data_IF_482728384861
#
_entry.id   IF_482728384861
#
_cell.length_a   1.000
_cell.length_b   1.000
_cell.length_c   1.000
_cell.angle_alpha   90.00
_cell.angle_beta   90.00
_cell.angle_gamma   90.00
#
_symmetry.space_group_name_H-M   'P 1'
#
loop_
_entity.id
_entity.type
_entity.pdbx_description
1 polymer ?
#
# COMPACT_ATOMS: atom_id res chain seq x y z
N UNK A 1 12.75 4.71 -22.88
CA UNK A 1 12.45 6.37 -21.98
C UNK A 1 13.96 7.62 -22.19
N UNK A 2 13.29 8.41 -22.59
CA UNK A 2 14.29 9.73 -22.85
C UNK A 2 14.69 9.89 -21.48
N UNK A 3 16.10 9.99 -21.10
CA UNK A 3 16.89 10.05 -19.84
C UNK A 3 17.10 11.10 -19.75
N UNK A 4 16.58 12.33 -20.83
CA UNK A 4 16.14 13.76 -20.58
C UNK A 4 15.44 14.46 -19.88
N UNK A 5 14.22 13.79 -19.90
CA UNK A 5 12.49 13.97 -19.30
C UNK A 5 12.74 13.28 -18.44
N UNK A 6 13.25 12.10 -17.81
CA UNK A 6 12.72 11.97 -16.26
C UNK A 6 14.11 12.99 -15.70
N UNK A 7 15.26 13.17 -16.41
CA UNK A 7 16.29 14.23 -15.18
C UNK A 7 15.46 15.43 -15.08
N UNK A 8 14.94 15.98 -15.90
CA UNK A 8 14.13 17.24 -15.86
C UNK A 8 13.01 17.00 -14.78
N UNK A 9 11.97 15.71 -14.80
CA UNK A 9 10.98 15.79 -13.89
C UNK A 9 11.29 15.59 -12.44
N UNK A 10 12.65 14.56 -12.49
CA UNK A 10 13.21 14.89 -11.23
C UNK A 10 13.91 16.38 -10.40
N UNK A 11 14.19 16.95 -11.19
CA UNK A 11 14.60 17.97 -10.94
C UNK A 11 14.01 19.14 -10.47
N UNK A 12 12.82 19.21 -11.35
CA UNK A 12 11.84 20.40 -11.24
C UNK A 12 11.08 20.16 -9.97
N UNK A 13 10.47 18.55 -9.55
CA UNK A 13 9.20 18.24 -8.45
C UNK A 13 10.41 18.07 -7.09
N UNK A 14 11.83 18.08 -6.76
CA UNK A 14 12.73 18.37 -5.76
C UNK A 14 12.27 19.06 -4.84
N UNK A 15 12.29 20.45 -5.42
CA UNK A 15 11.41 20.88 -4.09
C UNK A 15 10.31 20.95 -3.66
N UNK A 16 9.44 20.60 -4.45
CA UNK A 16 7.87 20.33 -4.25
C UNK A 16 7.82 18.99 -3.32
N UNK A 17 8.85 17.92 -3.62
CA UNK A 17 9.01 16.60 -3.21
C UNK A 17 9.39 17.03 -1.86
N UNK A 18 10.32 18.07 -1.34
CA UNK A 18 11.28 18.15 -0.19
C UNK A 18 9.97 19.16 0.66
N UNK A 19 8.86 19.59 0.21
CA UNK A 19 8.60 20.50 1.21
C UNK A 19 7.57 19.96 1.38
N UNK A 20 6.46 18.95 0.22
CA UNK A 20 5.88 17.67 0.71
C UNK A 20 5.86 16.59 1.72
N UNK A 21 7.10 16.21 1.80
CA UNK A 21 8.22 15.41 2.63
C UNK A 21 7.57 15.90 4.20
N UNK A 22 8.29 17.06 4.19
CA UNK A 22 8.48 17.58 5.46
C UNK A 22 7.09 17.84 6.11
N UNK A 23 5.92 18.41 5.08
CA UNK A 23 4.86 18.47 5.54
C UNK A 23 4.05 16.92 5.96
N UNK A 24 4.63 15.78 5.34
CA UNK A 24 3.86 14.42 5.94
C UNK A 24 4.47 14.36 7.01
N UNK A 25 5.53 14.38 7.24
CA UNK A 25 6.26 14.53 8.88
C UNK A 25 5.63 15.56 9.81
N UNK A 26 5.07 16.73 9.48
CA UNK A 26 4.83 17.09 10.49
C UNK A 26 3.00 16.82 10.64
N UNK A 27 2.58 15.83 9.96
CA UNK A 27 1.09 15.52 9.82
C UNK A 27 0.73 14.06 10.72
N UNK A 28 1.45 13.24 9.89
CA UNK A 28 1.69 11.87 10.44
C UNK A 28 1.84 11.61 11.91
N UNK A 29 0.82 10.59 12.39
CA UNK A 29 0.68 10.20 14.13
C UNK A 29 1.30 8.87 13.94
N UNK A 30 2.30 8.64 14.78
CA UNK A 30 3.02 7.30 14.68
C UNK A 30 1.68 6.58 15.18
N UNK A 31 2.11 5.26 14.86
CA UNK A 31 0.87 4.11 15.30
C UNK A 31 1.74 2.80 15.47
N UNK A 32 1.55 2.22 16.73
CA UNK A 32 2.49 0.71 16.78
C UNK A 32 1.44 -0.21 16.15
N UNK A 33 1.60 -0.85 15.57
CA UNK A 33 0.76 -2.05 15.10
C UNK A 33 0.34 -3.54 16.13
N UNK A 34 1.66 -3.85 16.95
CA UNK A 34 1.01 -4.40 18.00
C UNK A 34 -0.09 -3.99 19.30
N UNK A 35 -0.47 -2.63 18.66
CA UNK A 35 -1.50 -1.78 20.01
C UNK A 35 -3.04 -2.85 18.85
N UNK A 36 -2.82 -3.22 17.89
CA UNK A 36 -4.00 -3.58 16.93
C UNK A 36 -4.17 -4.56 16.56
N UNK A 37 -3.82 -5.19 17.41
CA UNK A 37 -3.76 -6.77 16.94
C UNK A 37 -4.23 -7.63 18.42
N UNK A 38 -5.32 -8.51 18.38
CA UNK A 38 -6.21 -9.16 19.70
C UNK A 38 -5.01 -10.59 19.65
N UNK A 39 -3.50 -9.96 20.55
CA UNK A 39 -3.09 -11.05 20.88
C UNK A 39 -3.59 -12.05 21.97
N UNK A 40 -4.54 -11.87 22.75
CA UNK A 40 -5.21 -12.76 23.41
C UNK A 40 -5.60 -13.75 23.07
N UNK A 41 -6.11 -13.66 21.68
CA UNK A 41 -6.75 -14.81 20.63
C UNK A 41 -5.74 -15.62 20.28
N UNK A 42 -4.50 -14.90 20.23
CA UNK A 42 -3.44 -15.99 19.48
C UNK A 42 -3.14 -17.34 20.14
N UNK A 43 -3.00 -18.35 19.50
CA UNK A 43 -2.59 -20.07 20.21
C UNK A 43 -2.05 -20.58 18.71
N UNK A 44 -1.14 -21.16 18.85
CA UNK A 44 -0.24 -22.00 17.96
C UNK A 44 -0.89 -22.70 16.81
N UNK A 45 -0.82 -22.63 15.62
CA UNK A 45 -1.10 -23.55 14.74
C UNK A 45 -0.85 -24.41 14.48
N UNK A 46 -1.20 -26.00 13.70
CA UNK A 46 -0.68 -27.21 13.73
C UNK A 46 0.45 -26.78 13.07
N UNK A 47 1.55 -27.77 13.22
CA UNK A 47 2.97 -27.67 12.97
C UNK A 47 3.51 -28.12 13.75
N UNK A 48 4.97 -27.63 13.52
CA UNK A 48 6.29 -27.79 14.36
C UNK A 48 5.92 -27.41 15.88
N UNK A 49 4.94 -26.42 16.08
CA UNK A 49 4.70 -26.06 17.48
C UNK A 49 3.78 -27.15 17.94
N UNK A 50 2.82 -27.80 17.13
CA UNK A 50 2.27 -29.04 18.16
C UNK A 50 0.81 -28.51 18.27
N UNK A 51 0.78 -27.30 17.55
CA UNK A 51 -0.86 -26.11 18.10
C UNK A 51 -2.19 -27.08 16.92
N UNK A 52 -3.29 -26.02 17.36
CA UNK A 52 -4.52 -26.37 16.70
C UNK A 52 -4.92 -26.16 15.28
N UNK A 53 -4.99 -27.04 14.44
CA UNK A 53 -4.87 -26.87 13.15
C UNK A 53 -6.44 -25.97 12.87
N UNK A 54 -5.97 -24.89 11.65
CA UNK A 54 -7.02 -23.96 11.27
C UNK A 54 -8.46 -24.56 11.04
N UNK A 55 -9.82 -24.08 11.43
CA UNK A 55 -10.82 -24.49 10.23
C UNK A 55 -11.59 -23.31 10.33
N UNK A 56 -12.77 -23.44 8.97
CA UNK A 56 -13.42 -22.12 8.57
C UNK A 56 -14.38 -21.36 10.07
N UNK A 57 -14.94 -22.78 11.15
CA UNK A 57 -15.58 -21.83 11.77
C UNK A 57 -14.95 -21.09 13.00
N UNK A 58 -13.74 -21.32 12.89
CA UNK A 58 -12.23 -20.38 14.01
C UNK A 58 -12.84 -18.85 13.59
N UNK A 59 -12.96 -18.05 12.33
CA UNK A 59 -13.21 -16.79 11.80
C UNK A 59 -14.45 -16.77 12.00
N UNK A 60 -14.80 -15.15 12.86
CA UNK A 60 -16.04 -14.87 12.99
C UNK A 60 -16.44 -14.39 11.52
N UNK A 61 -15.17 -13.88 10.77
CA UNK A 61 -15.62 -12.58 9.95
C UNK A 61 -16.65 -13.49 8.85
N UNK A 62 -17.22 -12.49 7.77
CA UNK A 62 -17.96 -13.16 6.68
C UNK A 62 -17.22 -13.77 5.65
N UNK A 63 -17.47 -14.29 4.57
CA UNK A 63 -16.21 -14.96 3.59
C UNK A 63 -16.21 -14.08 2.55
N UNK A 64 -17.35 -12.66 2.01
CA UNK A 64 -16.74 -11.66 1.78
C UNK A 64 -15.62 -10.69 2.31
N UNK A 65 -15.93 -10.57 3.82
CA UNK A 65 -15.25 -9.63 4.38
C UNK A 65 -13.17 -10.64 4.26
N UNK A 66 -13.80 -11.70 4.46
CA UNK A 66 -12.07 -12.41 4.54
C UNK A 66 -11.25 -12.13 3.12
N UNK A 67 -12.16 -12.62 2.16
CA UNK A 67 -11.72 -12.30 0.42
C UNK A 67 -10.91 -11.10 0.54
N UNK A 68 -11.91 -9.59 1.12
CA UNK A 68 -11.57 -8.74 1.05
C UNK A 68 -10.37 -8.20 1.22
N UNK A 69 -9.95 -9.00 2.82
CA UNK A 69 -8.89 -8.86 3.70
C UNK A 69 -7.49 -9.62 2.92
N UNK A 70 -7.66 -10.46 2.62
CA UNK A 70 -6.50 -11.45 1.63
C UNK A 70 -5.99 -10.53 0.46
N UNK A 71 -7.41 -10.16 -0.42
CA UNK A 71 -6.66 -8.96 -1.26
C UNK A 71 -6.26 -7.43 -1.22
N UNK A 72 -6.36 -7.18 0.34
CA UNK A 72 -5.87 -6.12 0.60
C UNK A 72 -4.57 -6.36 0.99
N UNK A 73 -4.16 -7.58 1.88
CA UNK A 73 -3.31 -8.00 2.49
C UNK A 73 -1.83 -8.48 1.10
N UNK A 74 -2.34 -8.98 0.07
CA UNK A 74 -1.87 -9.01 -0.63
C UNK A 74 -1.05 -8.42 -1.91
N UNK A 75 -2.10 -7.19 -1.90
CA UNK A 75 -1.59 -5.95 -2.27
C UNK A 75 -0.22 -5.72 -1.41
N UNK A 76 -0.47 -5.00 -0.35
CA UNK A 76 0.29 -4.88 0.46
C UNK A 76 2.06 -5.57 0.97
N UNK A 77 1.51 -6.52 0.85
CA UNK A 77 2.91 -7.58 0.55
C UNK A 77 3.53 -7.55 -0.49
N UNK A 78 2.88 -6.99 -1.95
CA UNK A 78 3.36 -6.93 -3.07
C UNK A 78 4.71 -5.60 -2.67
N UNK A 79 4.65 -4.93 -1.52
CA UNK A 79 5.50 -4.07 -1.43
C UNK A 79 7.05 -4.07 -2.00
N UNK A 80 7.56 -5.62 -2.33
CA UNK A 80 9.14 -5.12 -2.55
C UNK A 80 8.91 -4.66 -4.24
N UNK A 81 7.72 -5.31 -4.94
CA UNK A 81 7.67 -4.74 -6.25
C UNK A 81 7.55 -3.41 -6.24
N UNK A 82 6.52 -2.85 -5.51
CA UNK A 82 5.86 -1.42 -5.96
C UNK A 82 7.34 -0.49 -5.34
N UNK A 83 7.49 -0.69 -4.27
CA UNK A 83 9.26 -0.36 -3.92
C UNK A 83 10.23 0.09 -4.91
N UNK A 84 10.38 -1.42 -5.96
CA UNK A 84 11.70 -0.99 -6.96
C UNK A 84 10.53 -0.55 -8.24
N UNK A 85 9.54 -0.42 -8.36
CA UNK A 85 8.95 0.47 -9.36
C UNK A 85 9.16 1.54 -9.68
N UNK A 86 9.00 2.50 -7.75
CA UNK A 86 9.20 3.58 -7.75
C UNK A 86 10.77 4.20 -7.57
N UNK A 87 11.75 3.42 -6.97
CA UNK A 87 13.14 3.63 -6.71
C UNK A 87 13.71 3.49 -8.50
N UNK A 88 13.17 3.13 -9.22
CA UNK A 88 13.75 2.24 -10.92
C UNK A 88 13.13 3.55 -11.45
N UNK A 89 12.39 4.54 -11.33
CA UNK A 89 11.19 5.89 -12.04
C UNK A 89 11.88 6.98 -11.72
N UNK A 90 12.33 7.01 -9.71
CA UNK A 90 12.66 7.86 -9.21
C UNK A 90 13.48 8.55 -8.60
N UNK A 91 14.33 9.32 -8.04
CA UNK A 91 15.88 9.28 -7.47
C UNK A 91 16.04 8.36 -5.75
N UNK A 92 16.70 7.79 -5.77
CA UNK A 92 17.15 7.45 -4.35
C UNK A 92 17.70 8.44 -3.88
N UNK A 93 18.40 9.15 -3.82
CA UNK A 93 18.90 10.81 -3.55
C UNK A 93 17.80 12.11 -3.28
N UNK A 94 18.07 12.77 -1.94
CA UNK A 94 17.40 13.99 -1.85
C UNK A 94 15.91 13.70 -1.21
N UNK A 95 15.06 14.82 -1.65
CA UNK A 95 13.61 14.10 -1.08
C UNK A 95 12.44 13.28 -1.76
N UNK A 96 12.97 12.64 -2.85
CA UNK A 96 12.76 11.34 -3.33
C UNK A 96 13.14 10.66 -2.93
N UNK A 97 14.76 10.04 -2.55
CA UNK A 97 14.60 9.14 -1.68
C UNK A 97 14.40 9.34 0.09
N UNK A 98 14.43 10.57 0.35
CA UNK A 98 13.76 10.41 1.77
C UNK A 98 12.43 10.03 1.32
N UNK A 99 11.60 10.49 0.53
CA UNK A 99 10.31 9.91 0.51
C UNK A 99 10.23 8.51 0.62
N UNK A 100 10.33 7.94 -0.41
CA UNK A 100 10.63 6.55 -1.11
C UNK A 100 10.99 5.77 0.10
N UNK A 101 11.55 6.09 1.29
CA UNK A 101 12.32 5.23 2.52
C UNK A 101 11.18 5.71 3.62
N UNK A 102 10.80 6.43 3.37
CA UNK A 102 9.62 6.88 4.56
C UNK A 102 7.99 5.81 3.91
N UNK A 103 7.84 5.95 2.51
CA UNK A 103 6.83 5.82 2.01
C UNK A 103 6.86 3.86 2.29
N UNK A 104 7.91 3.91 2.18
CA UNK A 104 7.88 1.90 2.06
C UNK A 104 7.98 1.82 3.75
N UNK A 105 8.61 2.16 4.27
CA UNK A 105 8.88 1.83 5.59
C UNK A 105 7.17 2.01 6.22
N UNK A 106 6.04 2.95 5.96
CA UNK A 106 4.46 3.17 6.48
C UNK A 106 3.93 2.12 5.57
N UNK A 107 4.65 1.76 4.09
CA UNK A 107 3.24 0.24 3.95
C UNK A 107 3.95 -0.78 4.59
N UNK A 108 5.50 -1.46 4.43
CA UNK A 108 5.56 -2.62 5.52
C UNK A 108 4.57 -2.75 6.51
N UNK A 109 4.46 -1.63 7.37
CA UNK A 109 3.77 -1.90 8.55
C UNK A 109 2.42 -2.25 8.03
N UNK A 110 1.78 -1.38 7.03
CA UNK A 110 0.29 -2.12 6.85
C UNK A 110 0.39 -3.51 6.70
N UNK A 111 1.15 -3.98 5.78
CA UNK A 111 1.08 -5.79 5.42
C UNK A 111 1.51 -6.49 7.10
N UNK A 112 2.19 -6.39 7.99
CA UNK A 112 2.83 -6.88 8.84
C UNK A 112 1.41 -6.36 9.96
N UNK A 113 1.05 -5.27 10.00
CA UNK A 113 -0.32 -5.67 10.82
C UNK A 113 -1.63 -5.94 10.40
N UNK A 114 -1.62 -5.96 9.21
CA UNK A 114 -3.41 -7.11 8.24
C UNK A 114 -2.76 -8.37 8.40
N UNK A 115 -1.50 -9.33 8.57
CA UNK A 115 -1.32 -10.56 8.59
C UNK A 115 -1.31 -10.61 10.38
N UNK A 116 -0.97 -9.71 11.10
CA UNK A 116 -0.74 -9.98 12.57
C UNK A 116 -2.21 -10.72 12.90
N UNK A 117 -3.10 -9.23 12.93
CA UNK A 117 -4.93 -9.55 12.87
C UNK A 117 -4.99 -10.60 12.33
N UNK A 118 -4.71 -10.93 11.07
CA UNK A 118 -5.25 -12.53 10.85
C UNK A 118 -5.34 -13.46 10.95
N UNK A 119 -3.86 -13.83 11.44
CA UNK A 119 -3.38 -14.64 12.56
C UNK A 119 -3.94 -15.17 14.03
N UNK A 120 -3.91 -13.59 14.58
CA UNK A 120 -4.22 -13.69 16.18
C UNK A 120 -5.53 -14.06 15.83
N UNK A 121 -6.15 -13.60 14.88
CA UNK A 121 -7.94 -13.98 15.65
C UNK A 121 -8.50 -15.04 14.39
N UNK A 122 -7.45 -15.75 13.89
CA UNK A 122 -7.80 -16.90 12.96
C UNK A 122 -8.86 -16.66 12.04
N UNK A 123 -8.65 -15.66 11.52
CA UNK A 123 -9.65 -15.06 9.91
C UNK A 123 -10.00 -15.74 9.12
N UNK A 124 -8.59 -16.60 8.57
CA UNK A 124 -8.46 -16.78 7.38
C UNK A 124 -7.27 -17.96 7.47
N UNK A 125 -7.17 -19.24 6.53
CA UNK A 125 -6.14 -20.20 6.72
C UNK A 125 -5.10 -19.24 6.40
N UNK A 126 -4.37 -19.95 7.62
CA UNK A 126 -2.41 -19.46 6.99
C UNK A 126 -2.09 -20.18 6.08
N UNK A 127 -2.31 -21.56 5.97
CA UNK A 127 -1.53 -22.12 4.67
C UNK A 127 -1.80 -21.60 3.40
N UNK A 128 -3.13 -21.38 2.72
CA UNK A 128 -3.54 -20.60 1.72
C UNK A 128 -2.97 -19.55 1.75
N UNK A 129 -3.22 -18.62 2.90
CA UNK A 129 -2.59 -17.24 2.83
C UNK A 129 -0.99 -17.10 2.70
N UNK A 130 -0.35 -18.33 2.98
CA UNK A 130 1.29 -17.94 2.71
C UNK A 130 1.39 -18.31 1.53
N UNK A 131 0.79 -19.67 0.77
CA UNK A 131 0.51 -20.11 -0.62
C UNK A 131 0.50 -18.83 -1.36
N UNK A 132 -0.51 -17.77 -1.24
CA UNK A 132 -1.15 -17.06 -2.22
C UNK A 132 -0.31 -15.79 -2.35
N UNK A 133 0.70 -15.59 -0.90
CA UNK A 133 1.61 -14.48 -0.68
C UNK A 133 2.54 -15.02 -1.63
N UNK A 134 3.45 -16.27 -1.60
CA UNK A 134 4.58 -16.99 -2.35
C UNK A 134 4.16 -16.75 -3.99
N UNK A 135 3.06 -16.86 -4.60
CA UNK A 135 2.23 -16.03 -5.06
C UNK A 135 2.48 -15.57 -5.97
N UNK A 136 1.75 -13.89 -5.23
CA UNK A 136 1.75 -13.03 -5.69
C UNK A 136 3.12 -12.08 -5.90
N UNK A 137 3.71 -11.98 -4.74
CA UNK A 137 5.44 -11.85 -4.53
C UNK A 137 6.04 -12.17 -5.33
N UNK A 138 6.34 -13.24 -5.72
CA UNK A 138 6.57 -14.06 -6.37
C UNK A 138 6.42 -14.02 -8.12
N UNK A 139 5.59 -13.09 -8.35
CA UNK A 139 5.39 -13.21 -9.75
C UNK A 139 6.06 -11.24 -10.01
N UNK A 140 6.48 -10.27 -11.53
CA UNK A 140 6.33 -9.89 -11.96
C UNK A 140 5.05 -8.84 -11.99
N UNK A 141 4.28 -9.14 -11.66
CA UNK A 141 2.82 -8.70 -11.12
C UNK A 141 2.95 -6.91 -10.53
N UNK A 142 3.58 -5.93 -11.27
CA UNK A 142 3.48 -4.18 -10.91
C UNK A 142 3.47 -3.46 -11.80
N UNK A 143 2.84 -2.06 -11.30
CA UNK A 143 2.68 -1.11 -12.54
C UNK A 143 3.96 -1.09 -13.03
N UNK A 144 4.02 -0.58 -14.27
CA UNK A 144 5.37 -0.40 -15.18
C UNK A 144 4.90 0.96 -15.84
N UNK A 145 5.20 1.93 -15.06
CA UNK A 145 5.07 3.24 -15.41
C UNK A 145 6.03 3.82 -16.32
N UNK A 146 5.59 4.59 -17.55
CA UNK A 146 6.89 4.83 -18.55
C UNK A 146 8.24 6.21 -18.51
N UNK A 147 7.64 7.00 -17.05
CA UNK A 147 8.19 7.59 -16.89
C UNK A 147 7.75 8.25 -14.95
N UNK A 148 8.43 9.62 -14.51
CA UNK A 148 8.30 9.60 -13.29
C UNK A 148 6.66 10.54 -13.38
N UNK A 149 6.19 11.02 -14.33
CA UNK A 149 4.95 11.37 -14.43
C UNK A 149 3.86 10.26 -14.16
N UNK A 150 4.44 9.57 -14.91
CA UNK A 150 3.32 8.12 -15.37
C UNK A 150 3.05 7.45 -13.58
N UNK A 151 4.10 7.30 -13.73
CA UNK A 151 4.50 6.47 -11.92
C UNK A 151 3.76 7.84 -10.93
N UNK A 152 3.79 9.12 -11.32
CA UNK A 152 2.88 10.26 -9.86
C UNK A 152 1.46 9.97 -10.14
N UNK A 153 1.09 9.86 -11.85
CA UNK A 153 -0.10 9.88 -11.72
C UNK A 153 -0.68 8.76 -11.21
N UNK A 154 -0.16 7.53 -11.54
CA UNK A 154 -0.64 6.02 -11.33
C UNK A 154 -0.84 5.82 -9.67
N UNK A 155 0.12 6.26 -9.12
CA UNK A 155 -0.09 6.27 -7.53
C UNK A 155 -0.94 7.36 -6.80
N UNK A 156 -1.39 8.32 -7.80
CA UNK A 156 -2.46 9.68 -7.26
C UNK A 156 -3.98 8.77 -7.34
N UNK A 157 -3.72 7.81 -8.09
CA UNK A 157 -5.00 7.01 -8.76
C UNK A 157 -5.07 5.72 -7.04
N UNK A 158 -4.03 5.26 -6.70
CA UNK A 158 -3.89 3.93 -6.23
C UNK A 158 -4.00 3.90 -4.48
N UNK A 159 -3.50 5.21 -4.03
CA UNK A 159 -3.89 5.77 -2.99
C UNK A 159 -4.91 5.74 -2.44
N UNK A 160 -6.09 6.36 -3.17
CA UNK A 160 -7.21 6.93 -2.90
C UNK A 160 -7.73 5.77 -2.98
N UNK A 161 -7.89 4.29 -3.67
CA UNK A 161 -8.86 3.30 -3.79
C UNK A 161 -8.15 2.30 -3.00
N UNK A 162 -6.95 3.03 -2.57
CA UNK A 162 -6.94 1.05 -1.89
C UNK A 162 -7.36 1.94 0.06
N UNK A 163 -7.03 3.36 0.37
CA UNK A 163 -8.14 3.93 1.03
C UNK A 163 -9.28 3.77 1.31
N UNK A 164 -9.97 3.77 0.16
CA UNK A 164 -11.42 2.97 0.17
C UNK A 164 -11.85 1.76 0.37
N UNK A 165 -10.87 0.80 -0.42
CA UNK A 165 -10.61 -0.41 0.22
C UNK A 165 -10.77 -1.10 1.57
N UNK A 166 -9.93 -0.41 2.01
CA UNK A 166 -8.79 -0.16 3.35
C UNK A 166 -10.33 0.14 4.61
N UNK A 167 -10.67 1.09 4.49
CA UNK A 167 -11.86 1.67 4.99
C UNK A 167 -13.68 0.84 5.21
N UNK A 168 -13.46 0.52 3.62
CA UNK A 168 -14.66 -0.24 3.50
C UNK A 168 -14.84 -1.52 4.18
N UNK A 169 -13.77 -2.31 3.75
CA UNK A 169 -13.37 -3.23 4.86
C UNK A 169 -13.51 -3.79 6.21
N UNK A 170 -12.52 -2.28 6.87
CA UNK A 170 -13.13 -2.16 8.20
C UNK A 170 -14.32 -2.18 8.84
N UNK A 171 -14.90 -1.10 8.26
CA UNK A 171 -16.63 -1.16 8.24
C UNK A 171 -17.41 -2.29 8.18
N UNK A 172 -17.34 -3.08 6.96
CA UNK A 172 -17.70 -4.15 6.75
C UNK A 172 -17.49 -5.67 7.85
N UNK A 173 -16.76 -5.45 8.37
CA UNK A 173 -15.88 -6.61 9.25
C UNK A 173 -17.11 -7.26 10.61
N UNK A 174 -17.18 -6.13 10.74
CA UNK A 174 -18.04 -6.55 12.09
C UNK A 174 -17.45 -6.36 13.58
N UNK A 175 -16.02 -6.23 12.98
CA UNK A 175 -15.24 -6.69 14.18
C UNK A 175 -14.21 -5.48 14.56
N UNK A 176 -14.75 -4.72 16.36
CA UNK A 176 -14.18 -3.46 16.40
C UNK A 176 -12.46 -3.10 16.36
N UNK A 177 -12.09 -4.22 16.51
CA UNK A 177 -10.45 -4.38 16.54
C UNK A 177 -10.04 -4.46 15.06
N UNK A 178 -10.58 -4.74 14.31
CA UNK A 178 -10.13 -4.97 12.63
C UNK A 178 -10.51 -3.85 11.98
N UNK A 179 -11.78 -2.58 12.50
CA UNK A 179 -11.91 -1.81 11.83
C UNK A 179 -10.98 -0.87 12.07
N UNK A 180 -10.66 -0.64 13.54
CA UNK A 180 -9.60 0.42 14.01
C UNK A 180 -8.41 0.61 13.45
N UNK A 181 -7.66 -0.88 13.30
CA UNK A 181 -6.71 -1.38 12.65
C UNK A 181 -6.54 -0.52 11.03
N UNK A 182 -7.58 -1.06 10.15
CA UNK A 182 -7.94 -0.25 9.22
C UNK A 182 -8.50 0.91 8.63
N UNK A 183 -9.14 1.40 9.61
CA UNK A 183 -8.94 2.94 9.88
C UNK A 183 -7.42 3.74 9.88
N UNK A 184 -6.40 2.78 10.63
CA UNK A 184 -5.00 3.45 10.62
C UNK A 184 -4.44 2.99 9.38
N UNK A 185 -4.79 2.35 8.85
CA UNK A 185 -4.11 1.55 7.20
C UNK A 185 -4.61 3.13 6.38
N UNK A 186 -5.80 3.53 6.63
CA UNK A 186 -5.98 4.09 5.81
C UNK A 186 -6.20 5.51 6.23
N UNK A 187 -5.75 5.67 7.13
CA UNK A 187 -5.42 7.31 7.25
C UNK A 187 -3.99 7.53 6.69
N UNK A 188 -3.13 6.53 6.92
CA UNK A 188 -1.91 6.50 6.31
C UNK A 188 -1.79 6.83 4.53
N UNK A 189 -2.66 5.83 3.90
CA UNK A 189 -3.10 5.96 2.46
C UNK A 189 -3.34 7.75 2.39
N UNK A 190 -4.40 8.06 2.96
CA UNK A 190 -4.95 9.28 3.14
C UNK A 190 -3.63 10.90 3.25
N UNK A 191 -2.47 10.39 3.76
CA UNK A 191 -1.59 11.07 3.53
C UNK A 191 -0.60 10.72 2.81
N UNK A 192 -0.31 9.75 2.06
CA UNK A 192 0.54 8.98 0.83
C UNK A 192 -0.41 10.02 -0.38
N UNK A 193 -1.78 9.55 -0.45
CA UNK A 193 -2.25 9.82 -1.22
C UNK A 193 -2.60 11.58 -1.43
N UNK A 194 -2.15 12.58 -0.47
CA UNK A 194 -2.21 14.19 -0.52
C UNK A 194 -0.68 13.98 -0.95
N UNK A 195 0.44 13.70 -0.43
CA UNK A 195 1.37 13.79 -0.62
C UNK A 195 1.65 13.58 -2.72
N UNK A 196 1.49 12.13 -3.19
CA UNK A 196 0.82 12.30 -4.28
C UNK A 196 0.08 13.21 -5.23
N UNK A 197 -0.94 13.69 -4.71
CA UNK A 197 -1.71 14.66 -5.43
C UNK A 197 -1.44 15.85 -5.60
N UNK A 198 -0.76 16.25 -4.37
CA UNK A 198 0.08 17.46 -4.46
C UNK A 198 1.24 17.78 -5.52
N UNK A 199 2.31 16.68 -5.62
CA UNK A 199 2.96 16.49 -6.04
C UNK A 199 2.62 16.71 -7.68
N UNK A 200 1.32 15.74 -8.01
CA UNK A 200 0.87 15.80 -9.60
C UNK A 200 0.14 16.97 -10.04
N UNK A 201 -0.38 17.83 -8.82
CA UNK A 201 -0.79 19.08 -9.02
C UNK A 201 0.35 19.72 -9.79
N UNK A 202 1.83 19.95 -9.02
CA UNK A 202 2.67 21.20 -9.37
C UNK A 202 3.27 20.75 -10.87
N UNK A 203 3.40 18.99 -11.35
CA UNK A 203 3.36 18.87 -12.55
C UNK A 203 2.55 19.37 -13.19
N UNK A 204 0.92 19.32 -13.19
CA UNK A 204 0.24 20.48 -14.16
C UNK A 204 0.48 21.63 -13.96
N UNK A 205 0.59 22.29 -13.23
CA UNK A 205 1.51 23.36 -13.09
C UNK A 205 2.39 24.10 -14.17
N UNK A 206 3.28 22.90 -14.02
CA UNK A 206 4.75 23.18 -14.82
C UNK A 206 4.37 22.89 -16.38
N UNK A 207 3.96 21.90 -16.43
CA UNK A 207 3.78 21.08 -18.08
C UNK A 207 2.73 20.55 -17.92
N UNK A 208 1.36 20.40 -18.61
CA UNK A 208 0.49 19.72 -18.16
C UNK A 208 -0.02 18.75 -19.48
N UNK A 209 0.69 18.55 -20.53
CA UNK A 209 0.29 18.04 -21.65
C UNK A 209 1.27 16.65 -20.96
N UNK A 210 2.36 16.25 -20.61
CA UNK A 210 2.87 14.96 -20.35
C UNK A 210 1.81 13.96 -18.83
N UNK A 211 1.32 14.94 -18.22
CA UNK A 211 0.42 15.08 -17.10
C UNK A 211 -1.05 14.48 -17.58
N UNK A 212 -1.60 15.06 -18.73
CA UNK A 212 -2.79 14.50 -19.36
C UNK A 212 -3.15 13.49 -20.59
N UNK A 213 -1.57 13.29 -20.91
CA UNK A 213 -1.16 11.94 -21.34
C UNK A 213 -1.15 11.10 -20.43
N UNK A 214 -0.29 10.88 -19.48
CA UNK A 214 -0.30 9.95 -18.46
C UNK A 214 -1.76 9.32 -18.12
N UNK A 215 -2.62 10.52 -17.65
CA UNK A 215 -4.07 10.14 -16.87
C UNK A 215 -4.82 9.93 -18.08
N UNK A 216 -4.64 9.94 -19.23
CA UNK A 216 -5.78 8.71 -20.52
C UNK A 216 -5.30 7.94 -20.04
N UNK A 217 -4.04 7.73 -20.19
CA UNK A 217 -3.13 5.63 -20.19
C UNK A 217 -3.71 4.94 -18.98
N UNK A 218 -3.78 5.93 -17.75
CA UNK A 218 -4.50 5.04 -16.59
C UNK A 218 -6.34 5.22 -16.93
N UNK A 219 -7.00 5.83 -17.33
CA UNK A 219 -8.46 5.82 -17.92
C UNK A 219 -8.58 4.26 -18.67
N UNK A 220 -7.86 3.81 -19.28
CA UNK A 220 -7.40 2.98 -20.39
C UNK A 220 -7.01 1.65 -19.85
N UNK A 221 -6.52 1.88 -18.52
CA UNK A 221 -5.59 0.65 -17.91
C UNK A 221 -6.92 -0.03 -16.92
N UNK A 222 -6.34 -1.61 -16.97
CA UNK A 222 -6.93 -2.71 -16.56
C UNK A 222 -6.14 -2.45 -14.96
N UNK A 223 -7.12 -2.67 -13.79
CA UNK A 223 -6.76 -2.97 -12.40
C UNK A 223 -5.80 -4.06 -12.16
N UNK A 224 -4.70 -3.69 -11.90
CA UNK A 224 -3.70 -4.46 -11.38
C UNK A 224 -4.30 -5.47 -10.37
N UNK A 225 -4.65 -6.62 -10.77
CA UNK A 225 -5.40 -7.35 -9.30
C UNK A 225 -4.53 -8.29 -8.96
N UNK A 226 -4.82 -7.78 -7.70
CA UNK A 226 -4.27 -9.62 -7.22
C UNK A 226 -5.04 -10.45 -6.70
#
# INVERSE_FOLDING_TARGET
MDTAEAVRWLAELEPVAEDLMNRHLGTAREWFPHQYVPWSLGRDFDGPLGGEPWRPEQSALSPAVRSALVVNLLTEDNLPGYHWTIASRTSRDGAWGAWLHRWTAEEDRHAASIRAYLHAARAVDPVALERARMAQVGTSAVPEPLGVIDLVAYVSVQEPAARVSHRNTGRLSGDPVCERLLARVAQDENLHMVFYRELLRAALETDPDPVLTAAGLLADAEPVQA
#
